data_IF_550025749264
#
_entry.id   IF_550025749264
#
_cell.length_a   1.000
_cell.length_b   1.000
_cell.length_c   1.000
_cell.angle_alpha   90.00
_cell.angle_beta   90.00
_cell.angle_gamma   90.00
#
_symmetry.space_group_name_H-M   'P 1'
#
loop_
_entity.id
_entity.type
_entity.pdbx_description
1 polymer ?
#
# COMPACT_ATOMS: atom_id res chain seq x y z
N UNK A 1 8.07 16.84 15.65
CA UNK A 1 8.20 15.74 16.45
C UNK A 1 9.35 15.44 16.85
N UNK A 2 9.45 15.34 17.42
CA UNK A 2 11.31 15.39 17.77
C UNK A 2 11.80 13.60 17.76
N UNK A 3 13.02 13.31 17.50
CA UNK A 3 13.48 11.64 17.78
C UNK A 3 13.59 11.08 19.05
N UNK A 4 13.80 11.99 19.77
CA UNK A 4 13.63 11.09 21.09
C UNK A 4 12.00 10.65 21.63
N UNK A 5 10.84 11.42 20.83
CA UNK A 5 9.82 11.10 21.22
C UNK A 5 9.34 9.90 20.59
N UNK A 6 10.23 9.52 19.53
CA UNK A 6 10.07 8.10 18.74
C UNK A 6 10.94 6.81 19.39
N UNK A 7 11.78 7.64 19.75
CA UNK A 7 12.53 6.79 20.62
C UNK A 7 11.71 5.89 22.01
N UNK A 8 11.51 6.73 22.69
CA UNK A 8 10.67 6.64 23.77
C UNK A 8 9.58 5.88 23.57
N UNK A 9 8.70 6.15 22.64
CA UNK A 9 7.77 5.08 21.99
C UNK A 9 8.17 3.86 22.02
N UNK A 10 9.41 3.62 20.46
CA UNK A 10 9.77 2.43 20.69
C UNK A 10 10.32 1.57 22.01
N UNK A 11 11.01 2.28 22.66
CA UNK A 11 11.08 1.41 24.08
C UNK A 11 10.32 1.12 24.99
N UNK A 12 8.76 2.09 25.10
CA UNK A 12 7.44 1.45 25.53
C UNK A 12 6.81 0.32 24.93
N UNK A 13 6.92 0.68 23.37
CA UNK A 13 6.15 -0.56 22.83
C UNK A 13 7.06 -2.03 22.93
N UNK A 14 8.28 -2.21 22.99
CA UNK A 14 9.42 -3.31 23.14
C UNK A 14 9.66 -3.57 24.92
N UNK A 15 9.09 -2.84 25.70
CA UNK A 15 8.68 -2.98 27.43
C UNK A 15 7.38 -3.78 27.17
N UNK A 16 6.31 -3.14 26.74
CA UNK A 16 4.51 -3.78 26.79
C UNK A 16 4.65 -5.13 26.35
N UNK A 17 5.58 -5.49 25.13
CA UNK A 17 5.64 -6.49 24.43
C UNK A 17 6.44 -7.67 25.43
N UNK A 18 7.49 -7.25 25.64
CA UNK A 18 8.43 -8.18 26.69
C UNK A 18 7.85 -8.51 28.06
N UNK A 19 6.49 -7.54 28.54
CA UNK A 19 6.08 -8.14 29.83
C UNK A 19 4.48 -9.09 29.33
N UNK A 20 4.30 -9.10 28.17
CA UNK A 20 3.04 -9.48 27.59
C UNK A 20 3.24 -10.84 26.61
N UNK A 21 4.17 -11.07 26.13
CA UNK A 21 4.73 -12.24 24.59
C UNK A 21 5.96 -12.81 25.42
N UNK A 22 5.60 -13.90 25.56
CA UNK A 22 6.89 -15.04 25.77
C UNK A 22 7.11 -15.46 24.55
N UNK A 23 6.55 -16.26 23.61
CA UNK A 23 6.76 -16.35 22.36
C UNK A 23 7.37 -15.73 21.22
N UNK A 24 8.82 -15.82 20.95
CA UNK A 24 9.60 -15.08 20.40
C UNK A 24 8.71 -15.30 19.06
N UNK A 25 8.24 -15.73 18.74
CA UNK A 25 7.41 -15.49 17.10
C UNK A 25 6.65 -14.79 17.45
N UNK A 26 5.61 -14.84 18.11
CA UNK A 26 4.52 -13.76 18.43
C UNK A 26 5.32 -12.45 18.54
N UNK A 27 6.29 -12.14 19.34
CA UNK A 27 6.65 -10.79 19.69
C UNK A 27 7.38 -10.48 18.20
N UNK A 28 7.93 -11.21 17.72
CA UNK A 28 8.51 -10.65 16.06
C UNK A 28 7.11 -10.42 15.17
N UNK A 29 6.01 -11.73 15.17
CA UNK A 29 4.85 -10.83 14.36
C UNK A 29 4.36 -9.65 14.83
N UNK A 30 4.30 -9.21 16.31
CA UNK A 30 3.52 -7.75 16.93
C UNK A 30 4.68 -7.07 16.31
N UNK A 31 5.82 -6.76 16.71
CA UNK A 31 6.94 -5.86 15.66
C UNK A 31 6.65 -5.56 14.35
N UNK A 32 6.48 -6.81 13.42
CA UNK A 32 6.15 -6.73 12.20
C UNK A 32 4.82 -5.73 11.77
N UNK A 33 3.48 -6.19 12.44
CA UNK A 33 3.04 -5.41 12.71
C UNK A 33 2.71 -3.58 13.02
N UNK A 34 3.71 -3.71 14.34
CA UNK A 34 3.72 -2.26 14.34
C UNK A 34 4.92 -1.45 13.13
N UNK A 35 5.97 -2.52 12.76
CA UNK A 35 6.51 -1.61 11.41
C UNK A 35 5.71 -1.49 10.19
N UNK A 36 4.87 -2.36 9.99
CA UNK A 36 4.19 -2.36 8.61
C UNK A 36 3.00 -1.47 8.56
N UNK A 37 3.35 -0.61 9.35
CA UNK A 37 1.49 0.58 9.09
C UNK A 37 1.56 1.29 8.57
N UNK A 38 0.95 0.77 7.33
CA UNK A 38 0.46 1.89 6.23
C UNK A 38 -0.13 2.82 6.38
N UNK A 39 -0.45 3.40 7.85
CA UNK A 39 -1.06 4.91 8.21
C UNK A 39 0.03 5.52 8.53
N UNK A 40 1.06 5.06 9.41
CA UNK A 40 2.58 6.10 9.60
C UNK A 40 3.03 6.37 8.00
N UNK A 41 2.91 5.25 7.29
CA UNK A 41 3.56 5.66 5.75
C UNK A 41 2.89 6.77 5.27
N UNK A 42 1.65 6.64 4.86
CA UNK A 42 0.27 7.47 4.35
C UNK A 42 0.29 8.63 4.93
N UNK A 43 0.95 8.98 6.27
CA UNK A 43 0.83 10.39 6.84
C UNK A 43 2.14 10.79 6.64
N UNK A 44 3.56 10.41 6.48
CA UNK A 44 4.44 10.65 6.63
C UNK A 44 4.58 11.51 4.99
N UNK A 45 4.11 10.78 4.25
CA UNK A 45 4.29 11.22 2.76
C UNK A 45 3.04 11.90 2.18
N UNK A 46 1.84 12.18 3.00
CA UNK A 46 1.24 13.35 2.94
C UNK A 46 1.50 14.94 3.52
N UNK A 47 2.38 14.84 4.37
CA UNK A 47 3.32 15.84 4.37
C UNK A 47 4.16 16.13 3.62
N UNK A 48 4.91 15.15 2.74
CA UNK A 48 5.67 15.41 1.88
C UNK A 48 5.56 15.35 0.64
N UNK A 49 4.66 15.60 -0.01
CA UNK A 49 3.91 15.64 -1.30
C UNK A 49 5.15 15.57 -2.53
N UNK A 50 6.05 16.65 -2.64
CA UNK A 50 7.34 17.29 -3.30
C UNK A 50 8.06 15.83 -3.37
N UNK A 51 8.32 15.39 -2.28
CA UNK A 51 9.80 14.62 -1.52
C UNK A 51 8.86 13.38 -2.98
N UNK A 52 8.00 12.60 -2.53
CA UNK A 52 7.43 11.86 -3.41
C UNK A 52 7.34 12.13 -4.92
N UNK A 53 7.08 12.83 -5.51
CA UNK A 53 6.42 13.39 -6.84
C UNK A 53 8.35 13.20 -7.14
N UNK A 54 9.49 14.09 -6.62
CA UNK A 54 10.86 14.21 -6.95
C UNK A 54 11.34 12.68 -7.22
N UNK A 55 10.96 11.46 -5.98
CA UNK A 55 11.27 10.72 -6.12
C UNK A 55 10.97 9.78 -7.42
N UNK A 56 9.60 9.66 -8.09
CA UNK A 56 8.70 9.08 -8.86
C UNK A 56 9.60 9.63 -9.88
N UNK A 57 9.32 10.96 -10.04
CA UNK A 57 10.00 11.51 -11.45
C UNK A 57 11.97 11.24 -11.30
N UNK A 58 12.31 10.51 -10.76
CA UNK A 58 13.63 10.65 -10.56
C UNK A 58 14.04 9.08 -10.81
N UNK A 59 13.45 8.19 -10.41
CA UNK A 59 13.03 6.96 -11.50
C UNK A 59 12.57 6.78 -12.56
N UNK A 60 11.62 7.90 -12.73
CA UNK A 60 10.94 7.65 -13.62
C UNK A 60 11.43 8.33 -15.55
N UNK A 61 12.93 9.00 -15.60
CA UNK A 61 13.38 10.08 -16.44
C UNK A 61 13.38 9.13 -17.55
N UNK A 62 13.12 8.22 -18.16
CA UNK A 62 13.02 7.37 -19.39
C UNK A 62 12.20 6.19 -20.25
N UNK A 63 11.31 5.75 -19.38
CA UNK A 63 10.31 4.49 -19.48
C UNK A 63 8.53 4.71 -19.53
N UNK A 64 8.19 5.47 -19.00
CA UNK A 64 6.96 5.38 -19.04
C UNK A 64 6.23 7.02 -19.07
N UNK A 65 6.08 7.66 -20.10
CA UNK A 65 5.52 8.62 -20.65
C UNK A 65 4.33 8.99 -19.77
N UNK A 66 4.70 9.74 -18.16
CA UNK A 66 3.99 9.90 -17.70
C UNK A 66 2.64 10.75 -18.39
N UNK A 67 3.10 11.43 -19.33
CA UNK A 67 1.75 11.54 -20.36
C UNK A 67 0.58 11.01 -20.27
N UNK A 68 0.49 9.76 -20.30
CA UNK A 68 0.07 8.18 -20.54
C UNK A 68 -0.76 8.17 -19.15
N UNK A 69 -0.79 8.60 -18.43
CA UNK A 69 -1.03 7.92 -17.08
C UNK A 69 -2.89 9.03 -17.46
N UNK A 70 -3.92 8.55 -17.27
CA UNK A 70 -5.27 9.09 -16.86
C UNK A 70 -5.14 10.00 -16.15
N UNK A 71 -5.33 11.51 -16.54
CA UNK A 71 -5.38 12.78 -15.10
C UNK A 71 -6.65 12.71 -14.88
N UNK A 72 -7.57 12.10 -15.32
CA UNK A 72 -9.05 11.69 -14.74
C UNK A 72 -8.57 11.13 -13.32
N UNK A 73 -9.30 11.59 -12.06
CA UNK A 73 -9.27 11.30 -10.72
C UNK A 73 -9.47 9.96 -10.70
N UNK A 74 -10.91 9.22 -10.57
CA UNK A 74 -11.49 8.11 -10.76
C UNK A 74 -11.12 7.01 -11.59
N UNK A 75 -10.78 7.17 -12.96
CA UNK A 75 -9.60 6.45 -13.63
C UNK A 75 -8.14 5.83 -12.72
N UNK A 76 -7.50 7.10 -12.07
CA UNK A 76 -6.46 6.84 -11.32
C UNK A 76 -6.86 6.02 -10.23
N UNK A 77 -7.57 6.35 -9.38
CA UNK A 77 -8.19 5.17 -8.41
C UNK A 77 -8.43 3.78 -8.62
N UNK A 78 -9.13 3.83 -9.95
CA UNK A 78 -9.80 2.29 -10.38
C UNK A 78 -8.15 1.86 -10.18
N UNK A 79 -7.35 2.68 -11.32
CA UNK A 79 -5.99 1.52 -11.21
C UNK A 79 -5.21 1.39 -10.08
N UNK A 80 -5.17 2.01 -9.12
CA UNK A 80 -4.66 2.18 -7.75
C UNK A 80 -5.42 0.64 -7.07
N UNK A 81 -6.91 0.76 -7.51
CA UNK A 81 -7.31 -0.46 -6.93
C UNK A 81 -7.01 -2.01 -7.51
N UNK A 82 -6.41 -1.65 -8.67
CA UNK A 82 -5.74 -3.13 -9.28
C UNK A 82 -5.10 -3.83 -8.31
N UNK A 83 -5.72 -5.25 -8.63
CA UNK A 83 -4.57 -6.19 -7.65
C UNK A 83 -3.23 -6.51 -9.25
N UNK A 84 -2.16 -6.13 -8.03
CA UNK A 84 -0.68 -6.56 -8.66
C UNK A 84 -0.74 -8.28 -8.16
N UNK A 85 -0.41 -9.01 -9.54
CA UNK A 85 -0.99 -10.36 -9.27
C UNK A 85 0.43 -11.50 -8.58
N UNK A 86 1.34 -10.62 -8.95
CA UNK A 86 3.22 -11.04 -8.42
C UNK A 86 2.94 -10.89 -6.70
N UNK A 87 1.68 -9.74 -6.00
CA UNK A 87 2.37 -9.75 -4.86
C UNK A 87 0.79 -10.17 -3.81
N UNK A 88 -0.09 -10.21 -5.12
CA UNK A 88 -1.38 -10.40 -4.66
C UNK A 88 -2.57 -9.37 -3.73
N UNK A 89 -2.10 -8.36 -3.80
CA UNK A 89 -2.60 -7.14 -3.31
C UNK A 89 -2.84 -6.05 -4.55
N UNK A 90 -3.87 -4.84 -3.82
CA UNK A 90 -3.83 -4.08 -4.94
C UNK A 90 -2.39 -3.15 -5.05
N UNK A 91 -2.44 -2.28 -6.10
CA UNK A 91 -1.28 -1.04 -6.53
C UNK A 91 -1.57 -0.13 -4.98
N UNK A 92 -2.15 -0.35 -4.34
CA UNK A 92 -2.42 1.06 -3.72
C UNK A 92 -1.72 0.50 -2.80
N UNK A 93 -2.01 -0.69 -2.17
CA UNK A 93 -1.59 -1.55 -0.89
C UNK A 93 0.15 -1.74 -1.01
N UNK A 94 0.47 -2.28 -2.42
CA UNK A 94 2.20 -2.27 -3.11
C UNK A 94 2.51 -1.10 -2.73
N UNK A 95 2.31 0.09 -3.34
CA UNK A 95 2.76 1.42 -3.20
C UNK A 95 3.07 1.77 -1.68
N UNK A 96 1.83 1.45 -0.81
CA UNK A 96 2.56 1.76 0.50
C UNK A 96 3.43 0.70 1.28
N UNK A 97 3.80 -0.59 0.72
CA UNK A 97 5.00 -1.62 0.65
C UNK A 97 6.07 -1.12 0.37
N UNK A 98 6.39 -0.50 -0.87
CA UNK A 98 7.66 0.06 -1.39
C UNK A 98 7.82 1.41 -0.61
N UNK A 99 6.79 1.99 -0.11
CA UNK A 99 7.41 3.43 0.72
C UNK A 99 7.67 3.53 1.73
N UNK A 100 7.44 2.25 2.79
CA UNK A 100 7.45 1.48 3.93
C UNK A 100 9.28 1.15 3.94
N UNK A 101 9.35 -0.45 3.12
CA UNK A 101 10.69 -0.68 2.84
C UNK A 101 11.89 0.24 2.49
N UNK A 102 11.30 1.12 1.36
CA UNK A 102 12.57 2.27 0.92
C UNK A 102 12.47 3.27 0.81
N UNK A 103 11.50 3.69 1.72
CA UNK A 103 11.82 5.28 1.82
C UNK A 103 12.70 6.06 2.08
N UNK A 104 13.81 5.32 2.97
CA UNK A 104 15.02 6.25 3.15
C UNK A 104 16.07 5.95 1.80
N UNK A 105 15.73 4.79 1.28
CA UNK A 105 16.71 4.48 0.09
C UNK A 105 16.10 5.50 -1.18
N UNK A 106 15.16 5.56 -1.33
CA UNK A 106 14.59 6.02 -2.67
C UNK A 106 14.92 7.99 -1.70
N UNK A 107 15.55 8.20 -0.94
CA UNK A 107 15.79 9.33 -0.81
C UNK A 107 17.24 10.13 -1.28
N UNK A 108 18.35 9.32 -1.25
CA UNK A 108 19.21 8.92 -2.04
C UNK A 108 19.95 8.11 -3.36
N UNK A 109 18.48 8.30 -4.39
CA UNK A 109 18.68 8.17 -5.77
C UNK A 109 19.33 8.95 -6.81
N UNK A 110 19.87 8.71 -7.64
CA UNK A 110 20.73 9.16 -8.50
C UNK A 110 20.11 9.53 -9.35
N UNK A 111 20.46 10.11 -10.90
CA UNK A 111 19.77 10.58 -12.05
C UNK A 111 19.36 8.88 -12.67
N UNK A 112 19.75 7.75 -12.52
CA UNK A 112 20.44 7.00 -13.08
C UNK A 112 19.31 5.79 -12.76
N UNK A 113 17.70 5.98 -13.71
CA UNK A 113 16.55 4.93 -13.33
C UNK A 113 17.00 3.54 -13.32
N UNK A 114 17.74 2.99 -14.10
CA UNK A 114 17.76 1.29 -15.01
C UNK A 114 18.61 0.99 -13.36
N UNK A 115 19.86 1.63 -12.84
CA UNK A 115 20.68 1.00 -11.64
C UNK A 115 19.69 2.02 -10.44
N UNK A 116 18.88 2.43 -10.01
CA UNK A 116 17.82 2.74 -9.03
C UNK A 116 17.12 1.67 -9.10
N UNK A 117 16.27 1.47 -9.99
CA UNK A 117 16.01 0.26 -10.12
C UNK A 117 16.09 -1.32 -9.72
N UNK A 118 17.17 -1.41 -10.64
CA UNK A 118 17.99 -2.80 -9.74
C UNK A 118 18.00 -2.96 -8.23
N UNK A 119 18.92 -1.70 -8.10
CA UNK A 119 19.49 -1.62 -6.43
C UNK A 119 18.16 -1.67 -5.40
N UNK A 120 16.60 -1.15 -5.58
CA UNK A 120 15.53 -1.02 -4.90
C UNK A 120 15.02 -2.66 -5.22
N UNK A 121 15.37 -3.34 -6.52
CA UNK A 121 14.42 -4.70 -6.34
C UNK A 121 13.14 -3.98 -6.93
N UNK A 122 12.99 -3.17 -7.75
CA UNK A 122 11.43 -2.54 -8.13
C UNK A 122 11.38 -3.02 -9.90
N UNK A 123 10.36 -2.87 -9.99
CA UNK A 123 10.01 -3.72 -11.24
C UNK A 123 9.02 -2.30 -12.11
N UNK A 124 9.21 -2.22 -13.47
CA UNK A 124 8.33 -1.11 -14.01
C UNK A 124 6.58 -1.25 -13.64
N UNK A 125 6.03 -2.32 -13.26
CA UNK A 125 4.56 -2.04 -12.69
C UNK A 125 4.93 -1.49 -11.21
N UNK A 126 5.69 -1.74 -10.19
CA UNK A 126 6.51 -0.73 -9.07
C UNK A 126 6.21 0.41 -9.38
N UNK A 127 6.91 1.01 -10.37
CA UNK A 127 7.06 2.39 -11.02
C UNK A 127 5.95 3.03 -11.14
N UNK A 128 4.86 2.28 -12.23
CA UNK A 128 3.56 2.41 -12.63
C UNK A 128 2.68 2.80 -11.39
N UNK A 129 2.69 1.84 -10.39
CA UNK A 129 2.00 1.96 -8.95
C UNK A 129 2.14 3.34 -8.47
N UNK A 130 3.81 3.51 -8.62
CA UNK A 130 4.06 4.83 -7.47
C UNK A 130 3.44 5.78 -8.29
N UNK A 131 3.79 6.30 -9.52
CA UNK A 131 3.21 7.58 -10.45
C UNK A 131 1.86 7.54 -10.17
N UNK A 132 0.92 6.42 -10.51
CA UNK A 132 -0.28 6.43 -10.14
C UNK A 132 -0.66 7.13 -8.42
N UNK A 133 -0.26 6.69 -7.86
CA UNK A 133 -0.41 7.31 -6.36
C UNK A 133 0.10 8.96 -6.22
N UNK A 134 1.50 8.77 -6.47
CA UNK A 134 1.77 10.58 -6.96
C UNK A 134 0.32 11.09 -7.57
N UNK A 135 0.24 10.64 -8.58
CA UNK A 135 -1.02 11.56 -9.10
C UNK A 135 -2.73 11.63 -8.32
N UNK A 136 -2.70 11.51 -7.67
CA UNK A 136 -3.92 10.90 -6.98
C UNK A 136 -4.02 11.63 -5.98
N UNK A 137 -3.08 12.88 -5.79
CA UNK A 137 -2.31 14.08 -4.98
C UNK A 137 -4.10 15.01 -4.81
N UNK A 138 -4.94 15.01 -5.78
CA UNK A 138 -6.58 15.65 -5.39
C UNK A 138 -7.61 14.93 -4.79
N UNK A 139 -6.40 13.58 -4.19
CA UNK A 139 -7.68 12.63 -3.35
C UNK A 139 -7.02 12.54 -1.96
N UNK A 140 -7.86 12.73 -1.17
CA UNK A 140 -6.99 12.32 0.34
C UNK A 140 -6.90 11.19 0.63
N UNK A 141 -5.54 11.01 0.23
CA UNK A 141 -4.95 9.47 0.30
C UNK A 141 -4.39 9.02 1.65
N UNK A 142 -4.31 9.99 2.80
CA UNK A 142 -3.78 9.61 4.34
C UNK A 142 -5.54 9.34 4.54
N UNK A 143 -6.61 10.00 4.13
CA UNK A 143 -7.58 9.73 4.75
C UNK A 143 -8.32 8.29 4.28
N UNK A 144 -8.22 8.17 3.43
CA UNK A 144 -8.81 6.99 2.34
C UNK A 144 -8.12 5.90 3.31
N UNK A 145 -6.78 5.78 3.40
CA UNK A 145 -6.43 4.81 4.13
C UNK A 145 -6.84 4.56 5.82
N UNK A 146 -6.77 5.91 6.29
CA UNK A 146 -7.28 5.78 7.69
C UNK A 146 -8.75 5.30 7.84
N UNK A 147 -9.54 5.71 6.57
CA UNK A 147 -11.03 5.16 6.73
C UNK A 147 -10.59 3.74 6.22
N UNK A 148 -9.80 2.91 5.76
CA UNK A 148 -9.92 1.79 5.51
C UNK A 148 -9.71 0.79 6.75
N UNK A 149 -8.37 0.82 7.52
CA UNK A 149 -7.70 0.57 9.05
C UNK A 149 -9.26 0.96 10.24
N UNK A 150 -9.99 1.92 9.78
CA UNK A 150 -11.18 2.58 11.11
C UNK A 150 -12.52 1.56 10.87
N UNK A 151 -12.51 1.01 9.31
CA UNK A 151 -13.27 0.32 8.59
C UNK A 151 -13.32 -1.32 9.49
N UNK A 152 -12.15 -1.73 9.85
CA UNK A 152 -11.49 -2.90 10.18
C UNK A 152 -12.15 -3.10 11.95
N UNK A 153 -13.00 -3.99 11.98
CA UNK A 153 -13.51 -4.53 13.53
C UNK A 153 -12.58 -6.04 13.55
N UNK A 154 -12.33 -5.40 15.29
CA UNK A 154 -11.42 -6.83 15.54
C UNK A 154 -12.31 -7.58 17.10
N UNK A 155 -13.04 -8.55 17.27
CA UNK A 155 -13.47 -9.10 18.24
C UNK A 155 -12.29 -10.24 19.10
N UNK A 156 -12.85 -10.06 20.38
CA UNK A 156 -12.08 -10.47 21.23
C UNK A 156 -12.42 -11.70 21.37
N UNK A 157 -12.12 -12.73 22.29
CA UNK A 157 -12.46 -14.20 22.99
C UNK A 157 -13.88 -13.84 24.03
N UNK A 158 -14.46 -12.43 24.62
CA UNK A 158 -15.21 -12.74 25.28
C UNK A 158 -16.67 -11.89 24.96
N UNK A 159 -16.22 -11.47 23.03
CA UNK A 159 -17.56 -10.73 22.21
C UNK A 159 -17.13 -9.50 22.06
N UNK A 160 -16.27 -8.71 22.80
CA UNK A 160 -15.72 -7.17 22.79
C UNK A 160 -15.18 -6.93 21.54
N UNK A 161 -15.92 -5.96 20.58
CA UNK A 161 -15.33 -5.19 19.79
C UNK A 161 -14.80 -3.97 19.69
N UNK A 162 -13.96 -3.67 18.98
CA UNK A 162 -12.94 -2.59 18.77
C UNK A 162 -12.89 -2.62 17.37
N UNK A 163 -12.28 -1.09 16.99
CA UNK A 163 -11.59 -0.83 15.50
C UNK A 163 -10.26 -0.97 16.40
N UNK A 164 -9.94 -1.71 14.53
CA UNK A 164 -8.51 -1.92 14.39
C UNK A 164 -7.04 -0.71 14.78
N UNK A 165 -7.96 0.44 14.03
CA UNK A 165 -7.19 1.97 13.97
C UNK A 165 -7.20 2.42 15.85
N UNK A 166 -7.97 1.83 16.81
CA UNK A 166 -7.61 2.19 17.90
C UNK A 166 -7.02 1.46 18.43
N UNK A 167 -6.50 0.39 17.88
CA UNK A 167 -5.57 -0.26 18.71
C UNK A 167 -4.09 -0.43 18.24
N UNK A 168 -4.11 0.00 16.91
CA UNK A 168 -2.55 -0.09 16.25
C UNK A 168 -1.61 1.10 16.78
N UNK A 169 -0.69 0.64 17.14
CA UNK A 169 0.29 1.22 18.02
C UNK A 169 0.65 2.69 16.81
N UNK A 170 0.52 3.82 17.09
CA UNK A 170 0.43 4.56 15.84
C UNK A 170 0.79 6.13 16.50
N UNK A 171 1.92 6.75 15.74
CA UNK A 171 2.01 7.96 16.50
C UNK A 171 1.84 9.15 16.92
N UNK A 172 -0.06 8.90 16.13
CA UNK A 172 -1.10 10.35 16.43
C UNK A 172 -1.68 9.76 17.64
N UNK A 173 -2.12 8.36 17.58
CA UNK A 173 -2.56 7.40 18.70
C UNK A 173 -2.11 7.67 19.75
N UNK A 174 -0.69 8.06 20.35
CA UNK A 174 0.70 8.27 20.93
C UNK A 174 0.27 9.98 21.10
N UNK A 175 0.15 10.56 20.51
CA UNK A 175 -0.21 11.88 20.52
C UNK A 175 -1.15 12.40 21.42
N UNK A 176 -2.49 11.62 20.99
CA UNK A 176 -3.32 11.68 21.75
C UNK A 176 -3.48 11.98 23.40
N UNK A 177 -2.08 11.06 23.76
CA UNK A 177 -1.23 11.41 25.60
C UNK A 177 -0.46 12.33 24.66
N UNK A 178 -0.69 13.81 25.22
CA UNK A 178 0.17 14.64 24.89
C UNK A 178 1.76 14.45 25.03
N UNK A 179 2.27 15.29 24.24
CA UNK A 179 3.83 15.50 24.15
C UNK A 179 4.47 15.21 25.61
N UNK A 180 3.84 16.39 26.42
CA UNK A 180 4.13 16.47 27.58
C UNK A 180 4.06 14.98 28.52
N UNK A 181 2.84 14.66 28.69
CA UNK A 181 2.33 13.30 28.95
C UNK A 181 3.01 12.22 28.66
N UNK A 182 3.47 11.96 27.53
CA UNK A 182 4.57 10.84 27.08
C UNK A 182 5.71 11.46 28.05
N UNK A 183 6.20 12.42 28.32
CA UNK A 183 7.76 12.97 28.57
C UNK A 183 7.40 12.44 30.78
N UNK A 184 6.13 12.72 30.94
CA UNK A 184 5.88 12.75 32.17
C UNK A 184 5.52 11.30 33.18
N UNK A 185 4.86 10.05 31.90
CA UNK A 185 4.11 9.33 32.34
C UNK A 185 4.42 7.98 31.90
N UNK A 186 5.67 7.13 31.30
CA UNK A 186 5.49 6.24 30.98
C UNK A 186 4.86 5.34 30.83
N UNK A 187 4.68 5.10 32.65
CA UNK A 187 3.98 3.51 32.89
C UNK A 187 2.74 3.87 32.43
N UNK A 188 2.12 4.93 32.47
CA UNK A 188 0.33 5.02 31.91
C UNK A 188 0.47 4.93 30.28
N UNK A 189 1.03 5.28 28.88
CA UNK A 189 1.45 4.42 28.06
C UNK A 189 1.77 2.94 27.99
N UNK A 190 2.69 2.31 29.23
CA UNK A 190 2.77 0.78 28.84
C UNK A 190 1.40 0.25 29.31
N UNK A 191 0.60 0.65 30.27
CA UNK A 191 -0.47 0.23 30.85
C UNK A 191 -1.22 0.30 29.29
N UNK A 192 -1.49 1.52 28.97
CA UNK A 192 -2.62 1.50 27.77
C UNK A 192 -1.97 0.38 26.08
N UNK A 193 -0.70 0.28 26.28
CA UNK A 193 -0.43 -0.52 25.20
C UNK A 193 0.08 -1.64 25.49
N UNK A 194 0.37 -2.02 26.52
CA UNK A 194 -0.61 -3.60 27.43
C UNK A 194 -1.79 -4.09 27.06
N UNK A 195 -2.61 -3.01 27.26
CA UNK A 195 -4.17 -2.94 26.96
C UNK A 195 -4.42 -3.48 26.03
N UNK A 196 -3.84 -2.37 24.83
CA UNK A 196 -4.08 -2.71 23.72
C UNK A 196 -3.43 -4.70 22.84
N UNK A 197 -2.70 -4.55 23.45
CA UNK A 197 -1.69 -5.72 22.97
C UNK A 197 -2.51 -6.79 23.75
N UNK A 198 -3.17 -7.08 24.37
CA UNK A 198 -4.26 -7.80 25.22
C UNK A 198 -5.17 -8.21 24.55
N UNK A 199 -5.89 -7.14 23.59
CA UNK A 199 -7.09 -7.37 22.37
C UNK A 199 -6.53 -7.85 21.32
N UNK A 200 -5.22 -7.47 20.85
CA UNK A 200 -4.53 -8.57 19.63
C UNK A 200 -4.13 -9.80 19.98
N UNK A 201 -3.40 -10.11 21.09
CA UNK A 201 -3.69 -11.64 21.89
C UNK A 201 -4.91 -12.51 22.02
N UNK A 202 -5.97 -11.70 22.28
CA UNK A 202 -7.28 -12.27 22.38
C UNK A 202 -8.20 -12.33 21.11
N UNK A 203 -7.95 -11.31 20.35
CA UNK A 203 -8.64 -11.25 19.11
C UNK A 203 -8.77 -12.89 18.52
N UNK A 204 -10.47 -13.22 18.45
CA UNK A 204 -10.86 -14.22 17.47
C UNK A 204 -11.54 -14.22 16.36
N UNK A 205 -12.01 -13.01 15.85
CA UNK A 205 -12.40 -12.61 14.73
C UNK A 205 -12.12 -11.20 14.06
N UNK A 206 -12.01 -11.07 12.97
CA UNK A 206 -12.30 -10.01 11.72
C UNK A 206 -13.40 -9.68 11.11
N UNK A 207 -13.79 -8.45 11.05
CA UNK A 207 -15.04 -8.18 10.59
C UNK A 207 -15.17 -6.45 9.99
N UNK A 208 -15.85 -6.66 9.13
CA UNK A 208 -16.07 -4.90 8.26
C UNK A 208 -17.11 -4.25 9.22
N UNK A 209 -16.99 -3.00 9.67
CA UNK A 209 -17.87 -2.30 10.03
C UNK A 209 -18.68 -1.34 8.49
N UNK A 210 -19.93 -2.27 8.60
CA UNK A 210 -20.84 -1.85 7.31
C UNK A 210 -21.01 -0.32 7.36
N UNK A 211 -21.42 0.52 8.35
CA UNK A 211 -21.24 1.86 8.77
C UNK A 211 -20.16 2.47 7.81
N UNK A 212 -19.24 2.34 8.49
CA UNK A 212 -17.65 3.06 8.01
C UNK A 212 -17.48 2.88 6.34
N UNK A 213 -17.52 1.43 5.91
CA UNK A 213 -17.54 0.98 4.84
C UNK A 213 -18.39 1.85 3.87
N UNK A 214 -19.99 1.75 4.01
CA UNK A 214 -20.96 2.41 3.47
C UNK A 214 -20.20 4.02 3.31
N UNK A 215 -19.71 4.56 4.75
CA UNK A 215 -19.28 5.80 4.20
C UNK A 215 -18.32 6.18 3.08
N UNK A 216 -16.93 5.50 3.11
CA UNK A 216 -16.23 5.36 2.16
C UNK A 216 -16.85 5.10 0.86
N UNK A 217 -17.40 4.01 0.27
CA UNK A 217 -18.41 3.53 -0.95
C UNK A 217 -19.29 4.81 -0.88
N UNK A 218 -20.04 6.04 -0.46
CA UNK A 218 -20.75 6.60 -1.16
C UNK A 218 -19.86 7.71 -1.26
N UNK A 219 -18.32 7.95 -0.70
CA UNK A 219 -17.45 8.84 -1.15
C UNK A 219 -17.01 8.68 -2.58
N UNK A 220 -16.83 7.73 -2.66
CA UNK A 220 -16.20 6.77 -4.11
C UNK A 220 -16.96 7.03 -5.06
N UNK A 221 -18.66 6.53 -5.04
CA UNK A 221 -19.55 6.64 -5.78
C UNK A 221 -19.73 7.73 -6.30
N UNK A 222 -19.96 9.06 -5.54
CA UNK A 222 -19.83 10.88 -5.90
C UNK A 222 -18.54 10.79 -6.85
N UNK A 223 -18.06 10.08 -6.67
CA UNK A 223 -16.21 10.23 -7.61
C UNK A 223 -16.46 8.94 -8.96
N UNK A 224 -17.30 8.61 -9.43
CA UNK A 224 -17.77 7.81 -10.44
C UNK A 224 -16.74 6.39 -10.32
N UNK A 225 -16.07 6.08 -9.09
CA UNK A 225 -14.88 5.06 -8.91
C UNK A 225 -15.39 4.19 -8.76
N UNK A 226 -14.91 2.31 -9.60
CA UNK A 226 -15.85 1.33 -9.45
C UNK A 226 -15.05 0.76 -7.75
N UNK A 227 -16.88 0.86 -7.37
CA UNK A 227 -16.96 0.31 -5.93
C UNK A 227 -16.64 -1.20 -5.52
N UNK A 228 -16.45 -1.97 -6.74
CA UNK A 228 -16.58 -3.60 -6.88
C UNK A 228 -15.56 -3.61 -6.59
N UNK A 229 -14.39 -3.05 -7.36
CA UNK A 229 -13.14 -3.02 -7.43
C UNK A 229 -11.97 -2.38 -6.11
N UNK A 230 -12.71 -1.51 -5.51
CA UNK A 230 -12.37 -1.26 -3.94
C UNK A 230 -12.46 -2.40 -2.82
N UNK A 231 -14.08 -2.89 -3.08
CA UNK A 231 -14.38 -3.73 -2.19
C UNK A 231 -13.54 -5.43 -2.16
N UNK A 232 -13.29 -5.34 -3.52
CA UNK A 232 -12.79 -6.80 -3.58
C UNK A 232 -11.29 -6.89 -3.58
N UNK A 233 -10.58 -5.82 -4.20
CA UNK A 233 -9.49 -5.48 -4.35
C UNK A 233 -8.37 -4.96 -3.56
N UNK A 234 -8.90 -4.04 -2.79
CA UNK A 234 -8.57 -3.35 -1.36
C UNK A 234 -9.28 -3.60 -0.09
N UNK A 235 -10.20 -3.54 0.29
CA UNK A 235 -10.92 -3.96 1.09
C UNK A 235 -10.81 -5.64 1.58
N UNK A 236 -10.54 -6.30 0.89
CA UNK A 236 -10.62 -7.87 1.02
C UNK A 236 -9.49 -8.16 1.02
N UNK A 237 -7.92 -7.59 0.59
CA UNK A 237 -6.78 -7.97 0.67
C UNK A 237 -5.76 -7.23 1.74
N UNK A 238 -6.49 -6.01 2.28
CA UNK A 238 -5.89 -5.25 3.97
C UNK A 238 -6.80 -6.70 4.48
N UNK A 239 -7.93 -7.02 4.85
CA UNK A 239 -8.48 -8.01 5.52
C UNK A 239 -7.61 -9.15 6.04
N UNK A 240 -7.53 -9.71 4.77
CA UNK A 240 -6.71 -11.10 4.54
C UNK A 240 -5.53 -10.87 5.30
N UNK A 241 -4.64 -9.63 4.77
CA UNK A 241 -3.06 -9.17 5.50
C UNK A 241 -3.66 -9.05 6.74
N UNK A 242 -4.21 -7.82 7.69
CA UNK A 242 -4.46 -8.25 8.67
C UNK A 242 -5.08 -9.61 9.79
N UNK A 243 -5.40 -10.08 8.98
CA UNK A 243 -5.75 -11.54 9.31
C UNK A 243 -4.53 -12.32 9.28
N UNK A 244 -3.64 -12.25 8.50
CA UNK A 244 -2.46 -12.70 8.61
C UNK A 244 -1.81 -12.45 10.00
N UNK A 245 -1.38 -11.38 10.14
CA UNK A 245 -0.51 -10.54 11.26
C UNK A 245 -1.21 -10.83 12.33
N UNK A 246 -2.43 -10.42 12.26
CA UNK A 246 -2.81 -10.66 13.74
C UNK A 246 -3.06 -12.78 14.40
N UNK A 247 -3.37 -13.46 13.11
CA UNK A 247 -3.02 -14.61 13.55
C UNK A 247 -1.51 -15.23 14.14
N UNK A 248 -0.37 -14.68 13.76
CA UNK A 248 1.00 -14.74 13.97
C UNK A 248 1.06 -14.25 15.18
N UNK A 249 0.64 -13.05 15.61
CA UNK A 249 0.62 -12.26 17.63
C UNK A 249 -0.18 -13.34 18.18
N UNK A 250 -1.53 -13.67 17.75
CA UNK A 250 -1.86 -14.51 18.86
C UNK A 250 -1.89 -16.05 18.73
N UNK A 251 -0.36 -16.35 17.96
CA UNK A 251 -0.46 -17.92 17.73
C UNK A 251 -1.51 -18.91 17.22
N UNK A 252 -2.77 -18.07 17.02
CA UNK A 252 -3.69 -19.06 16.63
C UNK A 252 -4.66 -18.48 15.38
N UNK A 253 -5.55 -18.93 14.63
CA UNK A 253 -6.30 -19.15 13.78
C UNK A 253 -7.58 -17.99 13.97
N UNK A 254 -7.72 -16.66 13.47
CA UNK A 254 -8.49 -15.70 13.36
C UNK A 254 -9.52 -16.08 12.40
N UNK A 255 -10.90 -16.31 13.05
CA UNK A 255 -11.83 -16.25 11.81
C UNK A 255 -12.44 -14.85 11.16
N UNK A 256 -12.48 -14.96 9.79
CA UNK A 256 -12.86 -14.00 8.72
C UNK A 256 -14.52 -13.77 8.44
N UNK A 257 -15.02 -12.65 8.92
CA UNK A 257 -16.53 -12.55 8.19
C UNK A 257 -15.98 -11.14 6.94
N UNK A 258 -16.61 -11.68 5.71
CA UNK A 258 -16.57 -10.96 4.39
C UNK A 258 -17.92 -10.86 3.99
N UNK A 259 -18.68 -11.54 4.66
CA UNK A 259 -20.62 -11.27 4.25
C UNK A 259 -20.58 -9.75 3.71
N UNK A 260 -19.93 -8.64 4.07
CA UNK A 260 -20.11 -7.78 3.83
C UNK A 260 -19.37 -7.02 2.55
N UNK A 261 -18.37 -7.73 2.27
CA UNK A 261 -17.44 -7.28 0.96
C UNK A 261 -17.56 -8.07 -0.44
N UNK A 262 -18.46 -9.13 0.23
CA UNK A 262 -18.71 -9.99 -1.19
C UNK A 262 -20.00 -9.37 -2.03
N UNK A 263 -19.87 -8.69 -2.92
CA UNK A 263 -21.20 -8.52 -4.42
C UNK A 263 -20.98 -10.03 -4.64
N UNK A 264 -22.66 -10.69 -5.21
CA UNK A 264 -22.59 -11.32 -5.84
C UNK A 264 -22.25 -11.57 -7.34
N UNK A 265 -21.43 -10.92 -7.59
CA UNK A 265 -20.35 -11.28 -8.79
C UNK A 265 -19.06 -10.74 -8.57
N UNK A 266 -18.24 -12.53 -8.59
CA UNK A 266 -16.88 -12.08 -8.60
C UNK A 266 -16.33 -11.74 -9.59
N UNK A 267 -15.64 -10.43 -10.04
CA UNK A 267 -14.87 -9.47 -11.10
C UNK A 267 -13.79 -10.95 -11.31
N UNK A 268 -14.40 -12.00 -12.50
CA UNK A 268 -13.81 -13.04 -12.93
C UNK A 268 -12.04 -12.25 -12.98
N UNK A 269 -11.53 -13.09 -12.84
CA UNK A 269 -9.35 -12.68 -12.98
C UNK A 269 -9.72 -12.50 -14.85
N UNK A 270 -9.62 -11.81 -15.19
CA UNK A 270 -9.76 -11.18 -16.52
C UNK A 270 -8.62 -11.73 -17.11
N UNK A 271 -8.79 -13.10 -17.80
CA UNK A 271 -7.59 -13.69 -18.65
C UNK A 271 -6.56 -13.44 -18.93
N UNK A 272 -5.90 -13.86 -18.76
CA UNK A 272 -4.24 -13.63 -19.30
C UNK A 272 -4.13 -12.85 -20.93
N UNK A 273 -5.38 -13.50 -21.52
CA UNK A 273 -5.80 -12.96 -23.21
C UNK A 273 -6.02 -11.53 -23.08
N UNK A 274 -6.90 -10.91 -22.66
CA UNK A 274 -6.98 -9.19 -22.20
C UNK A 274 -5.39 -8.69 -22.24
N UNK A 275 -4.87 -9.06 -21.11
CA UNK A 275 -3.49 -8.79 -21.08
C UNK A 275 -2.38 -8.42 -22.22
N UNK A 276 -2.25 -9.72 -22.72
CA UNK A 276 -1.75 -9.41 -23.96
C UNK A 276 -2.41 -9.26 -25.04
N UNK A 277 -3.50 -9.21 -25.74
CA UNK A 277 -4.19 -8.72 -26.37
C UNK A 277 -3.61 -7.17 -26.25
N UNK A 278 -4.38 -6.62 -24.92
CA UNK A 278 -3.13 -5.04 -25.20
C UNK A 278 -2.15 -4.75 -25.22
N UNK A 279 -1.29 -5.83 -25.25
CA UNK A 279 0.04 -5.81 -25.66
C UNK A 279 0.34 -5.49 -26.70
N UNK A 280 -0.27 -6.78 -27.36
CA UNK A 280 -0.12 -6.76 -29.05
C UNK A 280 -0.52 -5.28 -29.57
N UNK A 281 -1.81 -5.34 -29.04
CA UNK A 281 -2.07 -3.56 -29.70
C UNK A 281 -1.16 -2.94 -29.48
N UNK A 282 -0.54 -2.20 -28.31
CA UNK A 282 0.29 -1.21 -27.76
C UNK A 282 1.91 -1.46 -29.12
N UNK A 283 2.08 -2.52 -29.13
CA UNK A 283 3.07 -3.72 -29.96
C UNK A 283 3.17 -3.27 -31.54
N UNK A 284 1.83 -3.24 -32.35
CA UNK A 284 1.34 -3.16 -33.43
C UNK A 284 2.07 -1.69 -33.71
N UNK A 285 0.96 -0.68 -33.04
CA UNK A 285 1.03 0.47 -33.34
C UNK A 285 2.45 1.47 -33.22
N UNK A 286 2.97 0.96 -32.04
CA UNK A 286 4.38 1.09 -32.25
C UNK A 286 5.35 0.99 -33.26
N UNK A 287 5.25 -0.21 -33.70
CA UNK A 287 5.80 -1.06 -35.10
C UNK A 287 5.20 -0.25 -36.44
N UNK A 288 4.12 -0.03 -36.75
CA UNK A 288 3.37 0.80 -37.58
C UNK A 288 3.59 2.89 -37.21
N UNK A 289 3.82 2.97 -35.88
CA UNK A 289 4.97 4.53 -35.96
C UNK A 289 6.09 4.69 -36.56
N UNK A 290 6.72 3.64 -36.14
CA UNK A 290 8.40 3.73 -36.87
C UNK A 290 8.63 3.46 -38.28
N UNK A 291 7.60 2.39 -38.55
CA UNK A 291 7.21 2.36 -40.16
C UNK A 291 6.84 3.63 -41.06
N UNK A 292 6.51 4.61 -40.29
CA UNK A 292 5.79 5.46 -40.85
C UNK A 292 6.75 7.01 -40.95
N UNK A 293 7.37 6.99 -39.89
CA UNK A 293 8.40 7.90 -39.56
C UNK A 293 9.47 7.99 -40.30
N UNK A 294 10.04 6.36 -40.31
CA UNK A 294 10.55 5.80 -41.99
C UNK A 294 10.38 6.60 -43.15
N UNK A 295 9.07 6.00 -43.89
CA UNK A 295 8.42 6.58 -44.52
C UNK A 295 8.27 8.24 -44.89
N UNK A 296 8.65 9.04 -44.06
CA UNK A 296 8.73 10.55 -44.11
C UNK A 296 10.36 10.99 -44.01
N UNK A 297 11.14 10.34 -44.29
CA UNK A 297 12.61 10.56 -44.40
C UNK A 297 13.07 10.81 -43.29
N UNK A 298 12.81 10.28 -41.72
CA UNK A 298 13.57 10.59 -40.53
C UNK A 298 14.13 9.03 -40.67
N UNK A 299 15.22 9.24 -40.77
CA UNK A 299 16.13 8.56 -39.96
C UNK A 299 16.10 8.22 -38.67
N UNK A 300 15.04 7.17 -38.26
CA UNK A 300 15.08 6.77 -37.17
C UNK A 300 15.43 5.46 -36.58
N UNK A 301 16.61 5.05 -37.53
CA UNK A 301 17.20 3.27 -37.76
C UNK A 301 18.48 3.17 -36.60
N UNK A 302 19.16 4.24 -36.38
CA UNK A 302 20.57 4.03 -36.07
C UNK A 302 20.57 3.73 -34.38
N UNK A 303 19.28 4.14 -33.66
CA UNK A 303 19.30 3.71 -32.10
C UNK A 303 18.39 2.92 -31.86
N UNK A 304 17.42 2.09 -33.36
CA UNK A 304 16.94 1.07 -33.13
C UNK A 304 16.97 -0.23 -33.28
N UNK A 305 17.86 -0.80 -34.38
CA UNK A 305 18.84 -2.03 -34.34
C UNK A 305 19.11 -2.85 -33.45
N UNK A 306 19.87 -1.94 -32.39
CA UNK A 306 20.36 -2.28 -30.91
C UNK A 306 19.33 -2.65 -29.98
N UNK A 307 17.83 -2.22 -29.85
CA UNK A 307 16.37 -2.67 -29.23
C UNK A 307 16.38 -4.09 -29.77
N UNK A 308 15.67 -3.88 -31.20
CA UNK A 308 15.18 -5.01 -31.79
C UNK A 308 16.23 -6.57 -31.57
N UNK A 309 17.66 -5.76 -31.90
CA UNK A 309 18.70 -7.33 -31.32
C UNK A 309 18.86 -7.83 -30.30
N UNK A 310 18.50 -6.62 -28.70
CA UNK A 310 18.11 -7.44 -27.68
C UNK A 310 16.92 -7.93 -27.59
N UNK A 311 16.11 -7.87 -28.17
CA UNK A 311 14.77 -8.07 -27.59
C UNK A 311 14.61 -9.84 -28.86
N UNK A 312 15.45 -10.07 -29.73
CA UNK A 312 15.57 -11.12 -30.80
C UNK A 312 16.64 -12.29 -29.83
N UNK A 313 17.24 -11.33 -29.11
CA UNK A 313 18.27 -11.78 -28.74
C UNK A 313 17.77 -12.82 -27.22
N UNK A 314 17.11 -12.09 -26.77
CA UNK A 314 16.32 -12.41 -25.46
C UNK A 314 15.08 -13.89 -25.49
N UNK A 315 15.02 -14.28 -26.63
CA UNK A 315 13.78 -15.35 -27.04
C UNK A 315 14.66 -16.49 -27.85
N UNK A 316 15.89 -16.44 -27.73
CA UNK A 316 16.70 -18.12 -27.73
C UNK A 316 17.06 -18.15 -26.79
#
# INVERSE_FOLDING_TARGET
MVIQNTELLMDNIQKAADMKIESASEKAAYYDMVNENHIITALAYSYRPNFLYNIVRTIDSKRIDARLINTDCPAILDSLFEIVPKFGCSRLQRVLDILLQHGDNLSMLNQNTEENMKKLGLSLDDIYSLQLYTRAQQFDRFNLIREIYNSIVIQDINGHQYNFIDILPNPRHLQRLTSEKLLSNSDECINQLISELNILLTTERLSINDYVLKSITNTLEGSNVDINKFKSNVMKTYLESIKGQLSRIRGLPIALDTSNIESSERAEPQPASVFWSRIIKMSFFAIIGILFLEFLGCDVLSPTQDLLASIISGWF
#
